data_IF_531207568882
#
_entry.id   IF_531207568882
#
_cell.length_a   1.000
_cell.length_b   1.000
_cell.length_c   1.000
_cell.angle_alpha   90.00
_cell.angle_beta   90.00
_cell.angle_gamma   90.00
#
_symmetry.space_group_name_H-M   'P 1'
#
loop_
_entity.id
_entity.type
_entity.pdbx_description
1 polymer ?
#
# COMPACT_ATOMS: atom_id res chain seq x y z
N UNK A 1 -14.29 -1.57 -13.41
CA UNK A 1 -13.97 -2.05 -11.82
C UNK A 1 -13.00 -0.61 -11.29
N UNK A 2 -13.68 0.09 -10.54
CA UNK A 2 -12.74 1.26 -9.56
C UNK A 2 -12.12 0.46 -8.06
N UNK A 3 -10.86 -0.14 -8.89
CA UNK A 3 -10.49 -0.66 -7.43
C UNK A 3 -9.52 0.75 -6.84
N UNK A 4 -10.15 0.78 -5.60
CA UNK A 4 -10.00 1.47 -4.76
C UNK A 4 -9.26 1.14 -3.60
N UNK A 5 -7.66 1.47 -3.58
CA UNK A 5 -6.96 0.83 -2.67
C UNK A 5 -6.84 1.60 -1.59
N UNK A 6 -8.30 2.50 -1.11
CA UNK A 6 -8.49 3.13 0.12
C UNK A 6 -8.41 2.10 1.70
N UNK A 7 -9.67 1.03 1.40
CA UNK A 7 -9.55 -0.43 2.04
C UNK A 7 -7.93 -0.72 2.31
N UNK A 8 -7.01 -1.40 1.38
CA UNK A 8 -6.00 -1.64 1.56
C UNK A 8 -5.28 -0.75 2.24
N UNK A 9 -4.91 1.09 2.50
CA UNK A 9 -3.74 2.11 2.84
C UNK A 9 -5.06 1.83 4.39
N UNK A 10 -6.18 1.45 5.08
CA UNK A 10 -6.67 1.08 6.23
C UNK A 10 -6.35 0.39 7.00
N UNK A 11 -6.20 -1.07 6.05
CA UNK A 11 -5.82 -2.05 7.13
C UNK A 11 -3.95 -2.40 6.85
N UNK A 12 -3.43 -1.41 6.52
CA UNK A 12 -2.21 -0.87 6.35
C UNK A 12 -1.76 -0.46 7.87
N UNK A 13 -2.62 0.47 8.31
CA UNK A 13 -2.45 1.42 9.37
C UNK A 13 -3.50 0.63 10.44
N UNK A 14 -4.19 -0.37 10.14
CA UNK A 14 -4.55 -1.36 11.21
C UNK A 14 -3.71 -1.95 11.30
N UNK A 15 -2.60 -2.97 10.62
CA UNK A 15 -1.86 -3.66 10.67
C UNK A 15 -0.20 -2.85 11.33
N UNK A 16 -0.27 -1.42 11.88
CA UNK A 16 0.83 -0.69 12.23
C UNK A 16 1.92 -0.52 11.33
N UNK A 17 1.76 -0.94 10.15
CA UNK A 17 2.60 -1.35 8.60
C UNK A 17 2.65 0.07 8.03
N UNK A 18 4.35 0.46 8.01
CA UNK A 18 4.24 1.16 7.42
C UNK A 18 5.08 0.89 5.72
N UNK A 19 4.54 2.41 4.88
CA UNK A 19 4.87 2.20 3.15
C UNK A 19 6.24 1.41 3.08
N UNK A 20 7.17 1.34 3.57
CA UNK A 20 8.57 1.00 3.43
C UNK A 20 8.64 -0.86 3.92
N UNK A 21 7.35 -0.97 5.28
CA UNK A 21 7.10 -2.12 5.39
C UNK A 21 6.14 -3.25 4.23
N UNK A 22 5.54 -2.59 3.85
CA UNK A 22 4.40 -3.19 2.98
C UNK A 22 5.88 -3.36 1.43
N UNK A 23 6.13 -2.15 1.27
CA UNK A 23 7.68 -2.52 0.51
C UNK A 23 8.48 -3.82 0.37
N UNK A 24 8.62 -3.90 1.66
CA UNK A 24 9.76 -5.01 1.53
C UNK A 24 8.83 -6.07 1.39
N UNK A 25 7.39 -6.41 2.36
CA UNK A 25 6.85 -7.56 2.90
C UNK A 25 5.96 -8.13 1.03
N UNK A 26 5.49 -6.90 0.44
CA UNK A 26 4.94 -7.29 -1.13
C UNK A 26 5.85 -7.36 -1.98
N UNK A 27 6.80 -7.22 -1.82
CA UNK A 27 8.17 -7.03 -2.68
C UNK A 27 8.01 -5.77 -3.84
N UNK A 28 7.07 -5.07 -3.92
CA UNK A 28 7.13 -4.01 -4.54
C UNK A 28 7.58 -2.66 -4.56
N UNK A 29 8.20 -2.27 -5.99
CA UNK A 29 9.10 -0.95 -6.01
C UNK A 29 8.11 0.13 -5.59
N UNK A 30 8.62 1.46 -5.14
CA UNK A 30 8.24 2.91 -4.90
C UNK A 30 7.63 3.17 -6.20
N UNK A 31 7.80 2.61 -6.70
CA UNK A 31 6.67 3.60 -8.26
C UNK A 31 5.56 3.20 -8.54
N UNK A 32 5.24 1.80 -7.73
CA UNK A 32 4.04 0.74 -7.69
C UNK A 32 3.25 1.88 -6.47
N UNK A 33 3.85 1.34 -5.32
CA UNK A 33 3.24 2.43 -4.06
C UNK A 33 2.67 4.01 -4.46
N UNK A 34 3.33 4.71 -5.22
CA UNK A 34 3.55 5.86 -5.56
C UNK A 34 2.02 6.02 -6.45
N UNK A 35 2.28 4.45 -7.62
CA UNK A 35 0.65 4.76 -8.47
C UNK A 35 -0.35 3.95 -7.72
N UNK A 36 -0.13 3.40 -6.67
CA UNK A 36 -1.71 3.30 -5.76
C UNK A 36 -2.07 4.07 -5.08
N UNK A 37 -1.17 5.05 -5.03
CA UNK A 37 -1.93 6.55 -3.75
C UNK A 37 -2.79 7.62 -4.75
N UNK A 38 -2.97 7.20 -6.20
CA UNK A 38 -3.66 8.05 -7.39
C UNK A 38 -5.11 7.93 -7.42
#
# INVERSE_FOLDING_TARGET
>A
MKISYSRLWKLLIDKKMNKTALKEVAGISNSTLAKMGR
#
